data_IF_717528057041
#
_entry.id   IF_717528057041
#
_cell.length_a   1.000
_cell.length_b   1.000
_cell.length_c   1.000
_cell.angle_alpha   90.00
_cell.angle_beta   90.00
_cell.angle_gamma   90.00
#
_symmetry.space_group_name_H-M   'P 1'
#
loop_
_entity.id
_entity.type
_entity.pdbx_description
1 polymer ?
#
# COMPACT_ATOMS: atom_id res chain seq x y z
N UNK A 1 11.86 12.89 23.74
CA UNK A 1 10.59 12.19 23.12
C UNK A 1 11.00 12.40 21.85
N UNK A 2 11.33 11.30 20.42
CA UNK A 2 11.57 11.32 19.58
C UNK A 2 9.99 12.22 18.85
N UNK A 3 10.17 12.93 17.68
CA UNK A 3 8.99 13.35 17.03
C UNK A 3 8.94 12.90 15.73
N UNK A 4 7.95 11.63 15.52
CA UNK A 4 7.60 11.26 14.19
C UNK A 4 6.70 11.64 13.67
N UNK A 5 6.29 12.83 13.80
CA UNK A 5 5.52 13.35 12.48
C UNK A 5 5.46 13.43 11.32
N UNK A 6 6.80 13.32 10.73
CA UNK A 6 6.58 12.93 9.20
C UNK A 6 6.22 11.74 8.66
N UNK A 7 6.72 10.38 9.68
CA UNK A 7 6.40 9.38 9.44
C UNK A 7 4.41 9.05 9.47
N UNK A 8 3.96 9.63 10.57
CA UNK A 8 2.52 9.44 10.83
C UNK A 8 1.81 10.16 9.48
N UNK A 9 2.11 11.35 8.98
CA UNK A 9 1.74 12.14 8.26
C UNK A 9 1.58 11.69 6.65
N UNK A 10 2.55 10.72 6.53
CA UNK A 10 2.66 10.47 5.47
C UNK A 10 2.33 8.88 5.18
N UNK A 11 1.99 8.37 6.68
CA UNK A 11 1.39 6.98 7.10
C UNK A 11 -0.17 7.35 6.18
N UNK A 12 -0.49 8.84 7.15
CA UNK A 12 -2.13 8.87 7.13
C UNK A 12 -2.53 9.04 5.80
N UNK A 13 -1.60 10.27 4.71
CA UNK A 13 -2.29 10.47 3.47
C UNK A 13 -2.15 8.96 2.30
N UNK A 14 -1.39 8.47 2.94
CA UNK A 14 -1.14 7.00 2.12
C UNK A 14 -2.18 5.79 2.45
N UNK A 15 -2.79 6.11 3.77
CA UNK A 15 -3.85 5.31 3.72
C UNK A 15 -5.34 5.74 3.38
N UNK A 16 -5.55 7.21 3.23
CA UNK A 16 -6.27 7.45 3.01
C UNK A 16 -6.50 7.44 1.06
N UNK A 17 -5.55 7.47 0.61
CA UNK A 17 -4.79 7.08 -1.03
C UNK A 17 -5.50 6.13 -1.41
N UNK A 18 -4.56 4.91 -0.48
CA UNK A 18 -5.28 3.25 -0.68
C UNK A 18 -6.49 3.41 -0.23
N UNK A 19 -7.18 4.04 0.77
CA UNK A 19 -8.78 3.58 0.62
C UNK A 19 -9.37 3.76 -0.53
N UNK A 20 -9.26 5.05 -0.88
CA UNK A 20 -9.87 5.50 -2.31
C UNK A 20 -9.46 4.59 -3.69
N UNK A 21 -8.05 3.99 -3.43
CA UNK A 21 -7.90 2.82 -4.68
C UNK A 21 -8.73 1.67 -4.25
N UNK A 22 -9.01 1.35 -3.06
CA UNK A 22 -10.04 0.14 -3.06
C UNK A 22 -10.85 0.52 -3.24
N UNK A 23 -11.31 1.90 -2.73
CA UNK A 23 -13.07 2.13 -3.16
C UNK A 23 -13.15 2.01 -4.81
N UNK A 24 -12.60 2.85 -5.33
CA UNK A 24 -12.45 2.86 -6.84
C UNK A 24 -12.09 1.88 -7.73
N UNK A 25 -11.54 1.20 -7.21
CA UNK A 25 -11.11 -0.42 -8.14
C UNK A 25 -12.44 -1.40 -7.81
N UNK A 26 -12.85 -1.20 -6.33
CA UNK A 26 -13.99 -2.11 -6.28
C UNK A 26 -15.42 -1.46 -6.99
N UNK A 27 -15.38 -0.23 -7.36
CA UNK A 27 -16.34 0.37 -7.90
C UNK A 27 -16.13 -0.05 -9.74
N UNK A 28 -15.08 -0.63 -10.24
CA UNK A 28 -15.04 -0.60 -11.26
C UNK A 28 -15.06 -2.77 -11.51
N UNK A 29 -14.37 -2.77 -10.49
CA UNK A 29 -15.03 -4.55 -10.32
C UNK A 29 -16.55 -4.53 -10.21
N UNK A 30 -16.91 -3.76 -9.80
CA UNK A 30 -18.69 -3.97 -9.65
C UNK A 30 -19.14 -3.64 -11.01
N UNK A 31 -18.55 -2.51 -11.70
CA UNK A 31 -19.21 -1.82 -13.16
C UNK A 31 -19.23 -3.47 -13.58
N UNK A 32 -17.90 -3.68 -13.99
CA UNK A 32 -17.65 -4.75 -14.86
C UNK A 32 -18.24 -6.34 -14.50
N UNK A 33 -18.30 -6.50 -13.14
CA UNK A 33 -19.39 -7.37 -12.83
C UNK A 33 -20.79 -7.64 -13.60
N UNK A 34 -21.46 -6.11 -13.63
CA UNK A 34 -22.49 -6.01 -13.70
C UNK A 34 -22.63 -6.30 -15.52
N UNK A 35 -21.45 -5.73 -16.08
CA UNK A 35 -21.77 -6.04 -17.35
C UNK A 35 -21.26 -7.01 -17.81
N UNK A 36 -20.35 -7.76 -17.67
CA UNK A 36 -20.10 -9.11 -17.65
C UNK A 36 -20.91 -10.37 -17.36
N UNK A 37 -21.56 -10.09 -16.51
CA UNK A 37 -22.93 -10.75 -16.21
C UNK A 37 -24.23 -10.83 -16.95
N UNK A 38 -24.31 -9.55 -17.52
CA UNK A 38 -25.26 -9.37 -18.38
C UNK A 38 -25.31 -9.92 -20.11
N UNK A 39 -26.07 -11.27 -20.47
CA UNK A 39 -25.96 -11.93 -20.90
C UNK A 39 -26.29 -10.61 -22.61
N UNK A 40 -27.23 -9.93 -21.94
CA UNK A 40 -27.55 -9.08 -23.35
C UNK A 40 -26.40 -8.43 -23.65
N UNK A 41 -25.52 -7.87 -22.97
CA UNK A 41 -24.21 -7.00 -22.83
C UNK A 41 -23.69 -7.23 -23.49
N UNK A 42 -22.70 -8.51 -23.32
CA UNK A 42 -22.19 -9.51 -24.11
C UNK A 42 -22.42 -10.10 -25.64
N UNK A 43 -23.94 -10.60 -25.47
CA UNK A 43 -23.96 -11.08 -27.10
C UNK A 43 -23.94 -9.37 -28.08
N UNK A 44 -24.56 -8.20 -27.31
CA UNK A 44 -24.36 -6.96 -27.90
C UNK A 44 -22.81 -7.13 -28.46
N UNK A 45 -22.24 -6.99 -27.43
CA UNK A 45 -20.57 -6.99 -27.60
C UNK A 45 -19.89 -8.04 -28.80
N UNK A 46 -20.24 -9.28 -28.72
CA UNK A 46 -19.88 -9.78 -29.53
C UNK A 46 -20.20 -9.82 -31.05
N UNK A 47 -21.52 -9.34 -31.12
CA UNK A 47 -21.77 -9.23 -32.45
C UNK A 47 -21.25 -7.79 -33.12
N UNK A 48 -21.18 -6.98 -32.41
CA UNK A 48 -20.37 -5.23 -32.79
C UNK A 48 -18.89 -6.22 -33.27
N UNK A 49 -17.93 -6.90 -32.65
CA UNK A 49 -16.97 -7.76 -32.97
C UNK A 49 -16.96 -7.84 -34.19
N UNK A 50 -18.30 -8.88 -34.32
CA UNK A 50 -18.12 -9.71 -35.32
C UNK A 50 -18.00 -8.57 -36.51
N UNK A 51 -19.02 -7.82 -36.15
CA UNK A 51 -19.30 -6.84 -37.53
C UNK A 51 -18.12 -6.12 -38.21
N UNK A 52 -17.51 -5.75 -37.42
CA UNK A 52 -16.44 -5.29 -38.27
C UNK A 52 -15.04 -6.22 -38.57
N UNK A 53 -15.57 -7.36 -38.71
CA UNK A 53 -14.77 -8.39 -39.27
C UNK A 53 -12.91 -8.23 -39.10
N UNK A 54 -13.02 -7.70 -38.30
CA UNK A 54 -11.10 -7.74 -37.65
C UNK A 54 -10.79 -9.07 -37.25
N UNK A 55 -11.72 -9.67 -36.41
CA UNK A 55 -11.33 -10.70 -35.75
C UNK A 55 -12.06 -12.14 -35.95
N UNK A 56 -11.28 -13.69 -36.50
CA UNK A 56 -12.12 -14.09 -36.62
C UNK A 56 -12.70 -14.88 -35.78
N UNK A 57 -13.77 -15.63 -35.90
CA UNK A 57 -14.93 -16.18 -34.98
C UNK A 57 -13.95 -17.06 -33.68
N UNK A 58 -13.11 -17.67 -33.51
CA UNK A 58 -12.25 -18.13 -32.59
C UNK A 58 -11.81 -17.41 -31.59
N UNK A 59 -10.77 -16.29 -32.58
CA UNK A 59 -10.52 -14.89 -31.88
C UNK A 59 -11.50 -14.49 -31.01
N UNK A 60 -12.64 -14.37 -30.98
CA UNK A 60 -13.62 -13.52 -30.77
C UNK A 60 -14.52 -14.58 -29.13
N UNK A 61 -14.23 -16.13 -29.65
CA UNK A 61 -14.44 -16.91 -28.41
C UNK A 61 -13.67 -16.52 -27.29
N UNK A 62 -12.49 -16.90 -28.03
CA UNK A 62 -11.51 -16.34 -26.92
C UNK A 62 -11.25 -15.36 -26.02
N UNK A 63 -11.76 -14.25 -26.86
CA UNK A 63 -11.41 -13.02 -26.10
C UNK A 63 -12.66 -12.88 -24.96
N UNK A 64 -13.48 -13.50 -25.40
CA UNK A 64 -15.13 -13.36 -24.70
C UNK A 64 -14.68 -14.09 -23.19
N UNK A 65 -14.09 -15.44 -23.37
CA UNK A 65 -13.25 -15.92 -22.67
C UNK A 65 -12.48 -15.73 -21.73
N UNK A 66 -11.82 -14.77 -21.88
CA UNK A 66 -10.63 -13.90 -21.39
C UNK A 66 -11.35 -12.97 -20.57
N UNK A 67 -11.95 -12.27 -21.31
CA UNK A 67 -13.02 -11.09 -20.62
C UNK A 67 -14.06 -11.86 -19.46
N UNK A 68 -14.85 -13.05 -19.21
CA UNK A 68 -14.93 -13.48 -18.47
C UNK A 68 -14.16 -13.61 -17.23
N UNK A 69 -13.03 -14.69 -17.70
CA UNK A 69 -12.32 -15.01 -16.32
C UNK A 69 -11.35 -13.35 -15.69
N UNK A 70 -11.54 -12.45 -16.51
CA UNK A 70 -10.87 -11.00 -16.15
C UNK A 70 -11.53 -10.87 -15.02
N UNK A 71 -13.03 -10.26 -14.62
CA UNK A 71 -14.19 -10.01 -13.49
C UNK A 71 -13.31 -11.26 -12.05
N UNK A 72 -13.18 -12.38 -11.87
CA UNK A 72 -12.20 -12.79 -10.61
C UNK A 72 -10.80 -12.32 -10.74
N UNK A 73 -9.78 -11.96 -11.65
CA UNK A 73 -8.73 -11.41 -11.56
C UNK A 73 -8.71 -9.70 -11.00
N UNK A 74 -10.02 -8.89 -11.36
CA UNK A 74 -10.17 -7.83 -10.87
C UNK A 74 -10.58 -7.91 -9.34
N UNK A 75 -11.45 -8.97 -9.27
CA UNK A 75 -11.87 -9.02 -7.14
C UNK A 75 -10.46 -9.33 -6.38
N UNK A 76 -9.97 -10.58 -7.10
CA UNK A 76 -8.79 -10.75 -6.16
C UNK A 76 -7.65 -9.79 -6.50
N UNK A 77 -7.60 -8.73 -7.37
CA UNK A 77 -6.53 -7.10 -6.98
C UNK A 77 -7.43 -6.35 -6.13
N UNK A 78 -8.43 -6.40 -5.81
CA UNK A 78 -9.71 -5.51 -5.05
C UNK A 78 -9.20 -6.28 -3.78
N UNK A 79 -9.22 -7.46 -2.87
CA UNK A 79 -8.76 -8.27 -2.21
C UNK A 79 -7.33 -8.09 -1.81
N UNK A 80 -6.23 -8.23 -2.22
CA UNK A 80 -5.31 -8.01 -2.30
C UNK A 80 -4.66 -6.55 -1.96
N UNK A 81 -4.99 -5.31 -2.42
CA UNK A 81 -5.44 -4.01 -1.96
C UNK A 81 -5.33 -4.04 -1.14
N UNK A 82 -6.86 -4.30 -0.66
CA UNK A 82 -7.60 -3.88 1.32
C UNK A 82 -6.87 -4.92 2.31
N UNK A 83 -5.62 -5.64 1.66
CA UNK A 83 -4.49 -6.37 2.73
C UNK A 83 -3.54 -5.16 3.00
N UNK A 84 -3.42 -4.91 1.38
CA UNK A 84 -2.11 -3.60 1.83
C UNK A 84 -3.09 -2.16 2.70
N UNK A 85 -3.88 -2.08 2.76
CA UNK A 85 -4.45 -0.99 3.73
C UNK A 85 -4.30 -1.44 4.69
N UNK A 86 -5.00 -2.88 5.25
CA UNK A 86 -4.82 -2.82 6.48
C UNK A 86 -3.69 -3.46 6.93
N UNK A 87 -2.70 -3.54 6.52
CA UNK A 87 -1.05 -3.59 6.73
C UNK A 87 -0.67 -1.97 7.16
N UNK A 88 -0.92 -1.07 6.37
CA UNK A 88 -0.92 0.43 6.31
C UNK A 88 -1.39 0.80 7.58
N UNK A 89 -2.54 0.50 8.08
CA UNK A 89 -3.28 1.05 9.50
C UNK A 89 -2.87 0.26 10.30
N UNK A 90 -2.05 -1.18 10.73
CA UNK A 90 -1.26 -1.61 11.49
C UNK A 90 0.21 -0.50 11.64
N UNK A 91 0.61 -0.67 10.81
CA UNK A 91 2.27 -0.14 10.48
C UNK A 91 1.97 1.41 11.47
N UNK A 92 0.88 2.27 10.89
CA UNK A 92 0.55 3.64 11.61
C UNK A 92 0.38 3.66 12.69
N UNK A 93 -0.30 2.68 13.60
CA UNK A 93 -0.75 2.45 14.71
C UNK A 93 0.67 2.13 15.73
N UNK A 94 1.65 0.94 14.85
CA UNK A 94 2.91 1.13 15.37
C UNK A 94 3.59 2.28 15.36
N UNK A 95 4.03 3.25 14.61
CA UNK A 95 4.59 4.64 14.31
C UNK A 95 3.75 5.45 15.56
N UNK A 96 2.54 5.30 16.17
CA UNK A 96 1.91 5.73 16.61
C UNK A 96 2.41 5.87 18.22
N UNK A 97 2.59 4.61 18.47
CA UNK A 97 3.07 3.93 19.95
C UNK A 97 4.42 4.32 19.95
N UNK A 98 4.97 4.70 19.01
CA UNK A 98 6.75 4.57 19.26
C UNK A 98 7.42 3.11 19.75
N UNK A 99 6.29 2.10 19.52
CA UNK A 99 6.80 0.76 20.53
C UNK A 99 7.78 0.06 19.29
N UNK A 100 7.70 -0.05 18.13
CA UNK A 100 7.91 -0.55 16.91
C UNK A 100 8.11 -0.07 15.50
N UNK A 101 8.80 1.14 15.19
CA UNK A 101 9.24 1.73 14.09
C UNK A 101 9.91 1.16 13.23
N UNK A 102 10.96 -0.20 13.36
CA UNK A 102 11.24 -0.29 12.26
C UNK A 102 10.28 -1.88 11.81
N UNK A 103 9.29 -2.07 12.96
CA UNK A 103 8.52 -3.24 12.40
C UNK A 103 7.15 -2.11 11.35
N UNK A 104 7.11 -1.17 11.76
CA UNK A 104 6.62 -0.24 10.73
C UNK A 104 6.32 -0.22 9.24
N UNK A 105 8.26 0.14 9.35
CA UNK A 105 8.18 0.56 8.08
C UNK A 105 8.68 -0.79 7.06
N UNK A 106 8.75 -2.21 7.58
CA UNK A 106 8.57 -3.72 6.56
C UNK A 106 7.24 -3.36 6.28
N UNK A 107 6.29 -3.23 7.56
CA UNK A 107 4.76 -3.32 6.95
C UNK A 107 4.33 -1.96 5.97
N UNK A 108 5.09 -0.93 6.08
CA UNK A 108 4.21 -0.16 4.87
C UNK A 108 5.21 -0.79 3.82
N UNK A 109 6.21 -0.49 3.30
CA UNK A 109 6.67 -1.57 1.87
C UNK A 109 6.09 -2.55 1.36
N UNK A 110 5.01 -3.89 2.58
CA UNK A 110 4.55 -4.65 2.17
C UNK A 110 3.16 -3.90 1.38
N UNK A 111 2.57 -3.25 2.05
CA UNK A 111 1.60 -2.12 2.13
C UNK A 111 1.36 -1.51 0.70
N UNK A 112 2.74 -0.82 0.52
CA UNK A 112 3.16 -0.46 -0.68
C UNK A 112 3.11 -1.36 -1.61
N UNK A 113 3.61 -2.50 -1.36
CA UNK A 113 3.58 -3.36 -3.01
C UNK A 113 2.37 -3.90 -3.16
N UNK A 114 1.25 -4.14 -2.05
CA UNK A 114 0.42 -4.45 -2.20
C UNK A 114 -0.39 -3.49 -3.16
N UNK A 115 -0.47 -2.26 -2.36
CA UNK A 115 -1.17 -1.54 -3.35
C UNK A 115 -0.50 -0.50 -4.67
N UNK A 116 0.29 -1.37 -5.06
CA UNK A 116 0.56 -1.27 -6.35
C UNK A 116 1.92 -0.08 -6.56
N UNK A 117 3.11 -0.84 -7.04
CA UNK A 117 4.78 -0.87 -6.68
C UNK A 117 4.26 0.67 -7.52
N UNK A 118 3.92 1.32 -8.63
CA UNK A 118 4.05 2.79 -8.71
C UNK A 118 2.75 3.97 -8.27
N UNK A 119 1.88 3.28 -7.35
CA UNK A 119 1.03 3.96 -7.17
C UNK A 119 1.80 5.21 -6.24
N UNK A 120 1.07 6.32 -6.24
CA UNK A 120 1.50 7.64 -5.41
C UNK A 120 1.61 7.14 -3.78
N UNK A 121 0.45 6.26 -3.61
CA UNK A 121 0.39 5.95 -2.35
C UNK A 121 1.69 4.89 -1.84
N UNK A 122 1.77 4.10 -2.67
CA UNK A 122 3.35 3.26 -2.27
C UNK A 122 4.41 4.14 -2.33
N UNK A 123 4.59 4.91 -2.87
CA UNK A 123 6.12 6.25 -2.85
C UNK A 123 5.64 6.78 -1.65
N UNK A 124 4.71 7.22 -1.04
CA UNK A 124 4.76 8.10 0.17
C UNK A 124 4.94 6.64 1.30
N UNK A 125 4.64 5.52 1.23
CA UNK A 125 4.66 4.32 2.08
C UNK A 125 6.58 3.91 2.07
N UNK A 126 6.95 4.08 1.17
CA UNK A 126 8.65 3.92 1.19
C UNK A 126 8.97 4.93 1.36
N UNK A 127 8.86 6.16 1.58
CA UNK A 127 9.30 7.24 1.88
C UNK A 127 9.21 7.08 3.44
N UNK A 128 7.90 6.67 4.06
CA UNK A 128 7.73 6.50 5.33
C UNK A 128 8.49 5.96 5.92
N UNK A 129 8.95 4.69 4.73
CA UNK A 129 9.47 3.01 5.60
C UNK A 129 11.13 3.55 5.75
N UNK A 130 11.52 4.05 4.72
CA UNK A 130 13.00 4.72 5.33
C UNK A 130 13.27 5.47 6.57
N UNK A 131 12.13 6.21 6.41
CA UNK A 131 11.82 7.05 7.80
C UNK A 131 12.29 6.33 8.72
N UNK A 132 11.60 5.63 8.86
CA UNK A 132 11.23 4.36 10.44
C UNK A 132 12.78 3.69 10.60
N UNK A 133 13.13 3.13 9.28
CA UNK A 133 15.01 2.83 9.33
C UNK A 133 15.33 3.47 9.94
N UNK A 134 15.70 4.79 9.19
CA UNK A 134 16.85 5.94 9.11
C UNK A 134 16.75 6.49 10.84
N UNK A 135 15.99 6.99 11.44
CA UNK A 135 15.83 7.55 12.60
C UNK A 135 16.38 6.92 13.88
N UNK A 136 17.32 7.33 14.64
CA UNK A 136 18.20 7.09 15.79
C UNK A 136 17.46 7.53 16.88
N UNK A 137 17.41 7.06 18.21
CA UNK A 137 16.90 7.37 18.95
C UNK A 137 18.09 8.67 19.60
N UNK A 138 17.66 9.39 20.75
CA UNK A 138 18.18 10.43 20.62
C UNK A 138 19.27 10.04 21.48
N UNK A 139 20.68 10.49 21.09
CA UNK A 139 21.83 10.05 21.87
C UNK A 139 21.38 10.67 23.18
N UNK A 140 21.46 9.66 24.18
CA UNK A 140 21.81 10.54 25.74
C UNK A 140 22.58 11.37 26.40
N UNK A 141 22.28 12.04 26.69
CA UNK A 141 23.61 13.23 27.73
C UNK A 141 24.54 12.31 27.82
N UNK A 142 25.29 12.90 27.20
CA UNK A 142 27.01 12.59 27.35
C UNK A 142 27.32 12.97 28.93
N UNK A 143 28.37 12.55 29.70
CA UNK A 143 28.56 13.02 30.81
C UNK A 143 28.37 14.71 31.31
N UNK A 144 27.88 14.85 31.84
CA UNK A 144 28.02 16.37 32.26
C UNK A 144 29.22 16.29 32.48
N UNK A 145 30.03 17.74 32.22
CA UNK A 145 31.39 18.13 32.88
C UNK A 145 31.68 17.92 34.32
N UNK A 146 30.44 18.13 34.79
CA UNK A 146 30.89 17.66 36.35
C UNK A 146 30.90 16.25 36.71
N UNK A 147 29.99 15.44 35.94
CA UNK A 147 30.19 13.86 36.09
C UNK A 147 31.54 13.40 35.45
N UNK A 148 32.46 13.61 34.82
CA UNK A 148 33.50 13.80 34.12
C UNK A 148 34.79 13.97 35.21
N UNK A 149 34.39 15.26 35.84
CA UNK A 149 35.61 15.56 36.92
C UNK A 149 35.09 14.80 38.29
N UNK A 150 34.01 14.21 38.50
CA UNK A 150 34.02 13.76 39.91
C UNK A 150 33.81 11.89 39.59
N UNK A 151 34.08 11.58 38.19
CA UNK A 151 34.49 10.71 38.20
C UNK A 151 36.25 10.25 37.88
N UNK A 152 36.67 11.36 37.38
CA UNK A 152 38.40 11.50 37.60
C UNK A 152 38.78 11.70 39.18
N UNK A 153 38.32 12.63 39.96
CA UNK A 153 38.36 12.74 41.15
C UNK A 153 38.80 11.02 41.76
N UNK A 154 37.61 10.22 41.94
CA UNK A 154 37.58 8.64 42.50
C UNK A 154 38.92 8.08 42.09
N UNK A 155 39.22 8.36 40.85
CA UNK A 155 40.72 7.95 40.35
C UNK A 155 42.21 8.18 40.64
N UNK A 156 42.09 9.30 41.27
CA UNK A 156 43.19 10.06 41.85
C UNK A 156 43.21 9.65 43.41
N UNK A 157 42.05 9.09 44.20
CA UNK A 157 42.38 8.99 45.23
C UNK A 157 43.03 7.19 45.80
#
# INVERSE_FOLDING_TARGET
>A
MINRTAERVLGIISAILLALGVIGSALVAFIWNMASTDPTFMDEFREGIVSEGVLNTEEIDMFMSFMGSFSTVIWILVAVAFIGLVLNIIGLVKVWNNKSPKTAGILFIIAGLLGGILSLASILLYIAAILCFTKKPPMAPGPSPDEYVSTQSNWMS
#
